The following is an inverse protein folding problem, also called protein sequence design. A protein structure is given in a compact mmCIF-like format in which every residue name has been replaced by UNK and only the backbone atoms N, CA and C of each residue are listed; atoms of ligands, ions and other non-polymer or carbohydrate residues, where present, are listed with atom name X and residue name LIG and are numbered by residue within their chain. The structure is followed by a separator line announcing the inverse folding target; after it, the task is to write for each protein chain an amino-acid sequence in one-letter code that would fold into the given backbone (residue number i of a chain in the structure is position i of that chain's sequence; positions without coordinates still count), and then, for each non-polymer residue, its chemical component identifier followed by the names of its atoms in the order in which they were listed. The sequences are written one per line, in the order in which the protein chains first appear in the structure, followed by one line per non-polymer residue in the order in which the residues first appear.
data_IF_002309879416
#
_entry.id   IF_002309879416
#
_cell.length_a   1.000
_cell.length_b   1.000
_cell.length_c   1.000
_cell.angle_alpha   90.00
_cell.angle_beta   90.00
_cell.angle_gamma   90.00
#
_symmetry.space_group_name_H-M   'P 1'
#
loop_
_entity.id
_entity.type
_entity.pdbx_description
1 polymer ?
#
# COMPACT_ATOMS: atom_id res chain seq x y z
N UNK A 1 -11.78 4.67 -24.00
CA UNK A 1 -11.85 5.09 -22.56
C UNK A 1 -11.53 3.83 -21.51
N UNK A 2 -10.78 3.50 -20.80
CA UNK A 2 -10.92 2.18 -19.86
C UNK A 2 -11.78 2.38 -18.68
N UNK A 3 -12.30 1.24 -18.35
CA UNK A 3 -12.80 1.20 -16.96
C UNK A 3 -12.34 2.31 -16.12
N UNK A 4 -11.15 1.86 -15.67
CA UNK A 4 -10.41 2.93 -14.66
C UNK A 4 -10.57 4.41 -14.87
N UNK A 5 -10.29 5.03 -16.61
CA UNK A 5 -10.28 6.26 -16.49
C UNK A 5 -11.67 6.73 -16.49
N UNK A 6 -13.03 5.84 -16.99
CA UNK A 6 -14.08 6.19 -16.47
C UNK A 6 -14.58 6.66 -14.75
N UNK A 7 -14.10 5.35 -14.07
CA UNK A 7 -14.48 5.36 -12.88
C UNK A 7 -13.51 6.62 -12.46
N UNK A 8 -12.71 7.19 -12.63
CA UNK A 8 -11.87 8.23 -12.10
C UNK A 8 -12.64 9.69 -12.78
N UNK A 9 -13.10 9.85 -13.77
CA UNK A 9 -13.48 10.86 -13.90
C UNK A 9 -15.14 10.97 -13.18
N UNK A 10 -15.24 9.56 -13.02
CA UNK A 10 -16.72 9.63 -11.75
C UNK A 10 -16.28 10.26 -10.71
N UNK A 11 -15.48 9.97 -9.97
CA UNK A 11 -14.91 10.28 -8.53
C UNK A 11 -14.42 11.90 -8.84
N UNK A 12 -13.93 12.12 -9.91
CA UNK A 12 -12.98 13.45 -10.06
C UNK A 12 -14.28 14.52 -9.76
N UNK A 13 -15.71 14.20 -10.85
CA UNK A 13 -16.79 14.52 -10.53
C UNK A 13 -17.86 14.92 -9.16
N UNK A 14 -17.47 13.41 -8.52
CA UNK A 14 -18.11 13.58 -7.10
C UNK A 14 -17.51 14.46 -6.07
N UNK A 15 -16.13 14.45 -6.18
CA UNK A 15 -14.82 15.09 -5.56
C UNK A 15 -15.26 17.11 -5.90
N UNK A 16 -15.57 17.16 -7.00
CA UNK A 16 -15.59 18.51 -7.33
C UNK A 16 -17.37 18.84 -7.11
N UNK A 17 -18.22 17.68 -6.86
CA UNK A 17 -19.71 18.35 -6.34
C UNK A 17 -19.84 18.33 -4.77
N UNK A 18 -18.42 17.94 -4.26
CA UNK A 18 -18.50 18.56 -2.56
C UNK A 18 -18.63 17.19 -1.94
N UNK A 19 -19.18 15.91 -2.46
CA UNK A 19 -19.74 14.43 -2.14
C UNK A 19 -18.42 14.40 -1.08
N UNK A 20 -19.01 14.31 0.66
CA UNK A 20 -17.99 13.61 1.10
C UNK A 20 -17.98 11.94 1.16
N UNK A 21 -16.48 11.58 0.88
CA UNK A 21 -16.31 10.06 0.82
C UNK A 21 -14.90 10.12 1.42
N UNK A 22 -14.51 8.35 2.00
CA UNK A 22 -13.65 7.90 2.00
C UNK A 22 -12.11 8.62 1.40
N UNK A 23 -11.13 8.44 1.82
CA UNK A 23 -9.73 8.86 0.89
C UNK A 23 -9.88 7.66 -0.41
N UNK A 24 -10.13 8.39 -1.42
CA UNK A 24 -9.65 7.10 -2.94
C UNK A 24 -8.82 6.11 -2.63
N UNK A 25 -7.47 6.59 -2.53
CA UNK A 25 -5.90 5.80 -2.41
C UNK A 25 -6.40 4.48 -1.25
N UNK A 26 -6.65 5.32 -0.30
CA UNK A 26 -6.17 3.91 1.28
C UNK A 26 -7.54 3.67 1.80
N UNK A 27 -8.76 4.09 1.18
CA UNK A 27 -10.14 3.59 2.00
C UNK A 27 -10.92 4.38 3.41
N UNK A 28 -9.78 5.25 3.56
CA UNK A 28 -10.23 5.12 5.31
C UNK A 28 -10.80 6.80 5.47
N UNK A 29 -11.74 6.89 6.63
CA UNK A 29 -12.31 8.06 6.54
C UNK A 29 -11.73 9.99 6.69
N UNK A 30 -10.31 9.80 6.28
CA UNK A 30 -8.97 10.67 6.85
C UNK A 30 -9.65 12.08 5.91
N UNK A 31 -10.48 11.93 4.77
CA UNK A 31 -10.40 13.49 4.26
C UNK A 31 -11.17 14.04 5.30
N UNK A 32 -10.38 15.54 4.73
CA UNK A 32 -11.00 17.03 4.90
C UNK A 32 -12.36 17.29 4.50
N UNK A 33 -13.26 18.04 5.29
CA UNK A 33 -14.44 18.50 4.61
C UNK A 33 -14.34 19.33 3.60
N UNK A 34 -12.84 20.17 3.40
CA UNK A 34 -12.94 20.79 2.33
C UNK A 34 -12.13 20.76 1.75
N UNK A 35 -12.36 19.96 0.22
CA UNK A 35 -11.75 19.30 -0.50
C UNK A 35 -10.66 19.73 -1.11
N UNK A 36 -10.72 21.25 -0.93
CA UNK A 36 -9.09 21.69 -1.46
C UNK A 36 -7.94 22.31 -0.25
N UNK A 37 -7.90 21.39 0.69
CA UNK A 37 -7.55 21.48 1.81
C UNK A 37 -7.03 19.89 2.22
N UNK A 38 -7.33 18.99 1.32
CA UNK A 38 -6.92 17.82 1.32
C UNK A 38 -5.58 17.92 0.23
N UNK A 39 -4.32 16.70 -0.08
CA UNK A 39 -3.64 16.50 -0.71
C UNK A 39 -3.77 16.32 -2.21
N UNK A 40 -3.33 16.90 -3.25
CA UNK A 40 -4.08 16.61 -4.61
C UNK A 40 -2.52 15.77 -5.36
N UNK A 41 -3.03 14.26 -5.69
CA UNK A 41 -2.60 13.20 -5.87
C UNK A 41 -1.60 13.73 -7.26
N UNK A 42 -0.66 12.82 -7.07
CA UNK A 42 0.60 13.10 -8.09
C UNK A 42 0.01 12.04 -9.34
N UNK A 43 -0.81 11.04 -8.79
CA UNK A 43 -0.80 9.92 -9.48
C UNK A 43 -2.31 9.63 -10.41
N UNK A 44 -2.85 10.47 -10.31
CA UNK A 44 -4.13 10.89 -10.75
C UNK A 44 -5.03 12.26 -10.82
N UNK A 45 -4.63 12.78 -11.87
CA UNK A 45 -4.61 14.24 -12.60
C UNK A 45 -6.16 14.93 -11.74
N UNK A 46 -6.46 15.55 -10.91
CA UNK A 46 -7.34 16.79 -10.43
C UNK A 46 -7.59 15.41 -9.36
N UNK A 47 -7.37 14.67 -8.61
CA UNK A 47 -7.97 13.58 -7.86
C UNK A 47 -7.01 14.48 -6.45
N UNK A 48 -8.40 14.29 -5.53
CA UNK A 48 -7.80 14.56 -4.23
C UNK A 48 -7.81 13.39 -3.50
N UNK A 49 -6.69 13.25 -2.28
CA UNK A 49 -6.22 12.00 -1.47
C UNK A 49 -5.99 12.74 0.08
N UNK A 50 -6.47 11.98 0.78
CA UNK A 50 -5.75 12.12 2.15
C UNK A 50 -4.29 12.50 2.16
N UNK A 51 -3.57 13.53 2.81
CA UNK A 51 -1.95 13.87 3.55
C UNK A 51 -1.34 13.03 3.61
N UNK A 52 -2.04 12.26 4.48
CA UNK A 52 -1.22 10.72 4.38
C UNK A 52 -0.64 10.33 3.01
N UNK A 53 -1.85 9.70 2.15
CA UNK A 53 -1.45 9.05 0.83
C UNK A 53 -0.93 9.86 0.03
N UNK A 54 -0.93 11.38 0.17
CA UNK A 54 -0.69 12.63 -0.55
C UNK A 54 1.63 12.44 -0.15
N UNK A 55 1.34 12.25 0.98
CA UNK A 55 2.84 12.01 1.68
C UNK A 55 3.63 10.89 1.03
N UNK A 56 2.73 9.79 0.89
CA UNK A 56 3.09 8.79 0.35
C UNK A 56 3.54 8.59 -0.72
N UNK A 57 2.43 9.30 -1.86
CA UNK A 57 2.66 9.44 -2.78
C UNK A 57 3.78 10.29 -3.65
N UNK A 58 4.21 11.28 -2.77
CA UNK A 58 5.15 12.20 -2.78
C UNK A 58 6.99 11.14 -2.50
N UNK A 59 6.91 10.54 -1.62
CA UNK A 59 7.53 10.04 -1.07
C UNK A 59 8.03 8.48 -2.18
N UNK A 60 7.00 7.78 -2.63
CA UNK A 60 6.87 6.64 -3.84
C UNK A 60 7.12 7.68 -4.90
N UNK A 61 6.76 8.71 -5.50
CA UNK A 61 7.38 8.98 -6.49
C UNK A 61 8.84 9.45 -6.54
N UNK A 62 9.70 10.18 -5.58
CA UNK A 62 10.81 10.31 -5.84
C UNK A 62 11.55 8.53 -5.54
N UNK A 63 11.26 7.95 -4.96
CA UNK A 63 11.32 5.99 -5.19
C UNK A 63 11.30 5.71 -6.58
N UNK A 64 10.65 6.46 -7.36
CA UNK A 64 10.38 5.98 -8.73
C UNK A 64 9.42 4.61 -8.99
N UNK A 65 8.59 4.89 -7.70
CA UNK A 65 7.88 3.13 -7.65
C UNK A 65 6.17 4.22 -7.55
N UNK A 66 5.59 4.57 -8.24
CA UNK A 66 3.97 5.02 -7.55
C UNK A 66 3.53 3.64 -7.76
N UNK A 67 2.29 3.70 -6.44
CA UNK A 67 1.16 2.81 -6.95
C UNK A 67 0.28 3.37 -7.97
N UNK A 68 0.37 2.59 -8.62
CA UNK A 68 -0.67 2.66 -9.90
C UNK A 68 -2.14 2.87 -9.22
N UNK A 69 -3.31 3.39 -10.13
CA UNK A 69 -4.19 4.25 -9.39
C UNK A 69 -5.36 2.62 -9.23
N UNK A 70 -5.06 1.34 -10.42
CA UNK A 70 -5.77 0.55 -10.54
C UNK A 70 -5.74 -0.35 -8.86
N UNK A 71 -4.98 0.18 -8.06
CA UNK A 71 -4.69 -0.89 -6.92
C UNK A 71 -5.05 -0.10 -6.01
N UNK A 72 -5.65 1.27 -6.05
CA UNK A 72 -6.88 2.29 -5.16
C UNK A 72 -7.58 1.66 -4.18
N UNK A 73 -7.89 1.43 -3.37
CA UNK A 73 -9.31 1.22 -2.66
C UNK A 73 -10.59 1.03 -3.54
N UNK A 74 -10.98 2.62 -3.84
CA UNK A 74 -11.78 2.11 -4.59
C UNK A 74 -12.85 1.67 -5.74
N UNK A 75 -11.24 1.36 -5.84
CA UNK A 75 -11.48 0.17 -6.96
C UNK A 75 -11.46 -1.27 -6.87
N UNK A 76 -10.88 -1.38 -5.54
CA UNK A 76 -10.51 -2.10 -4.74
C UNK A 76 -11.55 -2.65 -3.32
N UNK A 77 -12.61 -2.25 -2.92
CA UNK A 77 -13.36 -1.95 -1.49
C UNK A 77 -12.93 -3.18 -1.01
N UNK A 78 -12.97 -4.22 -1.57
CA UNK A 78 -13.26 -5.87 -1.08
C UNK A 78 -11.56 -6.28 -0.44
N UNK A 79 -10.65 -5.02 -0.58
CA UNK A 79 -9.13 -4.76 0.57
C UNK A 79 -9.40 -5.16 1.80
N UNK A 80 -9.14 -6.33 2.81
CA UNK A 80 -9.35 -6.40 3.72
C UNK A 80 -8.83 -5.56 4.92
N UNK A 81 -9.42 -4.51 5.79
CA UNK A 81 -9.25 -3.64 6.34
C UNK A 81 -8.86 -4.35 7.77
N UNK A 82 -7.38 -4.51 7.92
CA UNK A 82 -6.81 -4.71 9.18
C UNK A 82 -5.96 -3.55 9.78
N UNK A 83 -6.26 -3.22 10.63
CA UNK A 83 -5.71 -1.80 11.18
C UNK A 83 -4.55 -2.32 12.17
N UNK A 84 -3.64 -2.13 12.19
CA UNK A 84 -2.18 -2.77 12.97
C UNK A 84 -1.93 -2.08 13.88
N UNK A 85 -2.15 -0.11 13.74
CA UNK A 85 -1.66 1.38 14.09
C UNK A 85 -1.86 0.74 15.75
N UNK A 86 -2.94 -0.02 16.56
CA UNK A 86 -3.05 0.02 17.72
C UNK A 86 -2.06 -0.97 19.03
N UNK A 87 -1.51 -1.69 17.66
CA UNK A 87 -0.84 -3.00 18.55
C UNK A 87 0.98 -2.47 18.37
N UNK A 88 2.01 -2.69 18.97
CA UNK A 88 3.07 -2.64 19.58
C UNK A 88 3.72 -3.63 18.40
N UNK A 89 4.79 -2.99 17.40
CA UNK A 89 5.57 -3.29 16.89
C UNK A 89 5.89 -4.75 17.05
N UNK A 90 6.71 -5.13 17.89
CA UNK A 90 7.54 -6.32 18.46
C UNK A 90 5.70 -7.36 18.31
N UNK A 91 4.90 -6.93 18.93
CA UNK A 91 3.76 -7.46 18.82
C UNK A 91 3.12 -8.49 17.13
N UNK A 92 2.52 -7.22 16.77
CA UNK A 92 2.59 -6.94 15.36
C UNK A 92 3.29 -7.70 14.66
N UNK A 93 4.70 -7.97 14.55
CA UNK A 93 5.82 -8.97 13.77
C UNK A 93 5.68 -10.02 13.83
N UNK A 94 5.74 -10.70 15.32
CA UNK A 94 5.39 -12.12 15.08
C UNK A 94 4.24 -12.74 14.97
N UNK A 95 2.77 -11.83 15.03
CA UNK A 95 1.54 -12.30 14.02
C UNK A 95 1.79 -12.11 12.66
N UNK A 96 2.55 -11.32 12.19
CA UNK A 96 2.53 -11.37 10.63
C UNK A 96 3.67 -11.81 10.36
N UNK A 97 4.69 -12.47 10.57
CA UNK A 97 5.63 -13.78 10.68
C UNK A 97 4.83 -14.79 10.65
N UNK A 98 3.90 -15.44 11.33
CA UNK A 98 3.51 -16.09 11.21
C UNK A 98 2.21 -16.90 10.04
N UNK A 99 1.71 -15.32 10.20
CA UNK A 99 0.28 -15.40 8.99
C UNK A 99 0.73 -14.71 7.74
N UNK A 100 1.49 -14.17 7.57
CA UNK A 100 1.66 -13.21 6.11
C UNK A 100 2.92 -13.67 5.71
N UNK A 101 3.63 -13.95 6.38
CA UNK A 101 5.27 -14.53 5.81
C UNK A 101 5.63 -15.95 4.77
N UNK A 102 4.93 -16.80 5.46
CA UNK A 102 4.34 -17.79 4.52
C UNK A 102 3.83 -17.03 2.97
N UNK A 103 2.56 -16.10 3.28
CA UNK A 103 2.13 -15.86 1.82
C UNK A 103 3.42 -14.95 1.25
N UNK A 104 4.36 -13.92 1.74
CA UNK A 104 5.27 -13.29 0.97
C UNK A 104 6.07 -13.46 1.11
N UNK A 105 6.65 -14.75 0.78
CA UNK A 105 7.73 -15.61 0.97
C UNK A 105 7.45 -16.37 -0.43
N UNK A 106 6.40 -16.43 -0.27
CA UNK A 106 5.43 -17.49 -2.01
C UNK A 106 5.51 -16.54 -2.83
N UNK A 107 5.36 -15.31 -2.50
CA UNK A 107 5.28 -14.64 -3.68
C UNK A 107 6.24 -14.20 -4.23
N UNK A 108 7.54 -13.85 -3.60
CA UNK A 108 8.74 -13.00 -3.38
C UNK A 108 9.47 -13.81 -4.62
N UNK A 109 9.60 -15.59 -3.96
CA UNK A 109 9.75 -16.80 -4.87
C UNK A 109 9.63 -16.99 -6.09
N UNK A 110 8.16 -16.90 -6.38
CA UNK A 110 7.51 -16.64 -7.63
C UNK A 110 7.90 -15.97 -8.94
N UNK A 111 7.97 -14.13 -7.86
CA UNK A 111 8.47 -13.36 -8.49
C UNK A 111 10.12 -13.21 -8.93
N UNK A 112 10.67 -13.73 -8.09
CA UNK A 112 12.18 -14.03 -8.60
C UNK A 112 12.99 -14.85 -9.00
N UNK A 113 12.19 -16.37 -8.82
CA UNK A 113 12.79 -17.33 -9.00
C UNK A 113 12.32 -18.18 -10.30
N UNK A 114 10.84 -17.88 -10.23
CA UNK A 114 10.19 -19.03 -10.78
C UNK A 114 9.92 -18.00 -12.42
N UNK A 115 9.63 -16.56 -11.84
CA UNK A 115 9.31 -15.57 -13.38
C UNK A 115 10.15 -14.86 -13.21
N UNK A 116 11.37 -14.74 -13.55
CA UNK A 116 12.10 -13.36 -13.11
C UNK A 116 11.65 -12.71 -14.49
N UNK A 117 12.06 -11.58 -14.09
CA UNK A 117 11.66 -10.23 -15.07
C UNK A 117 10.25 -10.39 -15.47
N UNK A 118 9.23 -10.92 -14.72
CA UNK A 118 7.45 -10.78 -14.95
C UNK A 118 7.00 -9.01 -14.38
N UNK A 119 6.11 -8.55 -14.57
CA UNK A 119 5.43 -7.23 -14.34
C UNK A 119 5.21 -7.62 -13.17
N UNK A 120 5.79 -6.65 -11.87
CA UNK A 120 5.09 -6.96 -10.77
C UNK A 120 3.88 -6.50 -9.80
N UNK A 121 2.54 -5.83 -10.78
CA UNK A 121 1.81 -5.64 -10.40
C UNK A 121 0.39 -6.71 -9.54
N UNK A 122 0.59 -8.10 -10.80
CA UNK A 122 0.06 -9.47 -10.16
C UNK A 122 0.51 -9.46 -8.96
N UNK A 123 1.52 -9.52 -8.40
CA UNK A 123 2.14 -9.97 -7.29
C UNK A 123 1.99 -9.39 -6.05
N UNK A 124 1.90 -7.61 -6.42
CA UNK A 124 1.53 -6.59 -5.27
C UNK A 124 0.22 -6.54 -5.22
N UNK A 125 -0.88 -7.24 -6.28
CA UNK A 125 -2.28 -7.18 -5.97
C UNK A 125 -2.49 -8.38 -5.04
N UNK A 126 -1.78 -9.51 -5.21
CA UNK A 126 -1.84 -10.78 -4.67
C UNK A 126 -1.28 -10.37 -3.06
N UNK A 127 -0.23 -9.58 -2.99
CA UNK A 127 0.29 -9.84 -1.41
C UNK A 127 -1.08 -8.78 -0.64
N UNK A 128 -1.71 -7.93 -1.09
CA UNK A 128 -2.12 -6.48 -1.00
C UNK A 128 -3.52 -7.25 -0.59
N UNK A 129 -4.15 -8.16 -1.36
CA UNK A 129 -5.78 -9.21 -1.04
C UNK A 129 -5.10 -9.88 0.07
N UNK A 130 -3.99 -10.61 -0.12
CA UNK A 130 -3.74 -11.76 1.09
C UNK A 130 -3.14 -11.39 2.33
N UNK A 131 -2.78 -10.50 2.54
CA UNK A 131 -1.60 -9.95 3.50
C UNK A 131 -2.94 -8.42 4.44
N UNK A 132 -3.88 -8.70 5.10
CA UNK A 132 -4.45 -7.59 5.63
C UNK A 132 -3.41 -6.65 6.49
N UNK A 133 -4.20 -5.52 6.73
CA UNK A 133 -3.02 -4.11 6.67
C UNK A 133 -1.75 -4.17 6.46
N UNK A 134 -1.25 -5.16 5.21
CA UNK A 134 -0.03 -4.51 4.64
C UNK A 134 -0.22 -2.97 3.90
N UNK A 135 0.59 -2.12 4.07
CA UNK A 135 0.09 -0.67 3.59
C UNK A 135 0.90 -0.02 2.48
N UNK A 136 2.11 -1.04 1.93
CA UNK A 136 3.01 -0.99 0.62
C UNK A 136 4.05 -2.19 0.67
N UNK A 137 4.03 -2.39 -0.61
CA UNK A 137 5.32 -3.64 -1.28
C UNK A 137 5.71 -2.84 -2.35
N UNK A 138 7.18 -2.36 -2.06
CA UNK A 138 8.45 -2.05 -2.94
C UNK A 138 8.51 -3.73 -3.83
N UNK A 139 9.12 -3.48 -5.35
CA UNK A 139 9.92 -4.33 -5.87
C UNK A 139 10.82 -4.82 -5.96
N UNK A 140 12.27 -3.40 -5.91
CA UNK A 140 13.44 -3.55 -5.69
C UNK A 140 13.66 -2.32 -4.31
N UNK A 141 14.34 -2.51 -3.67
CA UNK A 141 14.41 -3.77 -2.89
C UNK A 141 12.97 -4.76 -2.27
N UNK A 142 12.95 -5.64 -2.62
CA UNK A 142 11.67 -6.59 -2.21
C UNK A 142 11.06 -6.23 -0.71
N UNK A 143 10.42 -5.27 -0.18
CA UNK A 143 9.58 -4.83 0.92
C UNK A 143 8.01 -5.05 1.44
N UNK A 144 7.62 -5.40 2.49
CA UNK A 144 6.46 -5.10 3.14
C UNK A 144 6.47 -3.94 3.99
N UNK A 145 5.57 -3.21 3.89
CA UNK A 145 5.31 -2.08 4.87
C UNK A 145 4.03 -2.19 5.24
N UNK A 146 4.26 -2.28 7.31
CA UNK A 146 2.71 -2.15 7.73
C UNK A 146 2.70 -0.97 8.69
N UNK A 147 1.90 0.20 8.58
CA UNK A 147 1.59 1.17 10.18
C UNK A 147 1.39 0.09 11.28
N UNK A 148 2.27 0.48 12.27
CA UNK A 148 1.78 0.11 13.70
C UNK A 148 1.81 1.08 14.91
N UNK A 149 1.57 0.80 15.91
CA UNK A 149 1.48 2.30 16.99
C UNK A 149 2.85 3.00 17.09
N UNK A 150 3.97 2.14 17.11
CA UNK A 150 5.15 2.44 17.73
C UNK A 150 6.47 3.26 16.21
N UNK A 151 5.04 3.03 14.81
CA UNK A 151 5.85 3.41 13.54
C UNK A 151 5.60 2.87 12.39
N UNK A 152 6.73 2.48 11.94
CA UNK A 152 6.46 1.48 10.59
C UNK A 152 7.36 0.23 10.76
N UNK A 153 6.77 -0.76 10.50
CA UNK A 153 7.04 -2.17 10.69
C UNK A 153 7.98 -2.86 8.99
N UNK A 154 8.59 -2.96 8.52
CA UNK A 154 9.37 -3.02 7.63
C UNK A 154 10.32 -4.66 7.11
N UNK A 155 9.35 -5.31 6.46
CA UNK A 155 9.83 -6.92 5.71
C UNK A 155 10.60 -6.59 5.00
N UNK A 156 11.52 -7.22 4.97
CA UNK A 156 12.79 -7.10 3.68
C UNK A 156 13.06 -8.90 3.57
N UNK A 157 13.03 -9.32 2.64
CA UNK A 157 13.25 -10.14 1.75
C UNK A 157 14.53 -10.44 1.09
N UNK A 158 15.47 -11.58 0.78
CA UNK A 158 16.57 -11.49 0.92
C UNK A 158 16.88 -13.48 0.08
N UNK A 159 16.73 -13.34 -1.30
CA UNK A 159 17.28 -14.72 -1.58
C UNK A 159 18.62 -15.37 -0.95
N UNK A 160 18.66 -16.27 -0.72
CA UNK A 160 19.93 -17.17 0.01
C UNK A 160 20.19 -18.86 -0.36
N UNK A 161 21.26 -18.91 -0.03
CA UNK A 161 21.55 -20.44 -0.70
C UNK A 161 20.58 -21.42 -0.40
N UNK A 162 20.15 -21.31 1.10
CA UNK A 162 19.33 -22.16 1.61
C UNK A 162 17.43 -21.49 1.49
N UNK A 163 17.39 -20.77 0.57
CA UNK A 163 16.02 -20.08 0.27
C UNK A 163 15.53 -18.86 1.13
N UNK A 164 15.07 -18.52 1.27
CA UNK A 164 14.41 -17.22 1.19
C UNK A 164 14.05 -16.83 3.10
N UNK A 165 15.49 -15.28 2.69
CA UNK A 165 15.65 -15.17 4.41
C UNK A 165 14.37 -13.19 4.52
N UNK A 166 13.76 -13.80 5.55
CA UNK A 166 12.82 -12.60 6.39
C UNK A 166 13.14 -12.16 7.05
N UNK A 167 13.69 -10.95 7.13
CA UNK A 167 13.87 -10.03 8.22
C UNK A 167 12.93 -8.55 9.04
N UNK A 168 13.08 -8.23 9.60
CA UNK A 168 11.98 -7.27 10.18
C UNK A 168 12.84 -5.91 10.68
N UNK A 169 12.71 -4.86 10.42
CA UNK A 169 12.90 -3.61 11.37
C UNK A 169 11.83 -2.65 11.40
N UNK A 170 11.46 -2.23 12.59
CA UNK A 170 11.03 -1.22 12.61
C UNK A 170 11.49 0.33 13.02
N UNK A 171 10.58 1.31 12.10
CA UNK A 171 11.25 2.54 11.99
C UNK A 171 10.54 3.25 13.22
N UNK A 172 10.98 3.81 14.42
CA UNK A 172 10.15 4.41 15.32
C UNK A 172 9.98 5.76 14.58
N UNK A 173 8.26 6.30 15.32
CA UNK A 173 7.98 7.85 15.15
C UNK A 173 8.99 8.43 15.90
N UNK A 174 9.76 9.16 15.33
CA UNK A 174 10.57 10.41 16.38
C UNK A 174 9.35 11.06 16.68
N UNK A 175 9.00 11.41 18.77
CA UNK A 175 8.55 11.54 19.08
C UNK A 175 8.59 12.70 19.61
#
# INVERSE_FOLDING_TARGET
MTDVQKALADLKARQEAGEQMPCPRCGKDTMKPALCTNALSRVADGIFVCDDCGTQEALLAFMRNPMPVDEWAFLNPDLPDADFKDLPGKAVWEQIRMDHGPVLISIFKRWTQEEPGADFKPYRREAMKRCPGLTQIWERPFQAMYEVSDGQLILRFRNTDDGVELTADLMENDK
#
